data_IF_535049540767
#
_entry.id   IF_535049540767
#
_cell.length_a   1.000
_cell.length_b   1.000
_cell.length_c   1.000
_cell.angle_alpha   90.00
_cell.angle_beta   90.00
_cell.angle_gamma   90.00
#
_symmetry.space_group_name_H-M   'P 1'
#
loop_
_entity.id
_entity.type
_entity.pdbx_description
1 polymer ?
#
# COMPACT_ATOMS: atom_id res chain seq x y z
N UNK A 1 22.73 -4.08 10.56
CA UNK A 1 21.18 -4.20 10.74
C UNK A 1 21.28 -4.88 9.71
N UNK A 2 19.98 -6.14 9.59
CA UNK A 2 19.68 -7.10 8.50
C UNK A 2 18.12 -6.41 8.57
N UNK A 3 17.76 -6.59 7.10
CA UNK A 3 16.52 -6.56 6.94
C UNK A 3 16.17 -7.30 6.49
N UNK A 4 15.22 -8.21 6.84
CA UNK A 4 14.78 -9.12 6.54
C UNK A 4 13.34 -9.43 5.87
N UNK A 5 12.98 -8.14 5.47
CA UNK A 5 11.33 -7.57 4.75
C UNK A 5 11.49 -5.97 4.54
N UNK A 6 10.89 -6.36 3.55
CA UNK A 6 10.53 -4.71 2.47
C UNK A 6 8.87 -4.98 2.51
N UNK A 7 8.26 -3.74 2.75
CA UNK A 7 6.71 -4.12 3.25
C UNK A 7 5.99 -2.97 2.32
N UNK A 8 6.77 -1.74 1.84
CA UNK A 8 6.08 -0.85 0.70
C UNK A 8 6.85 -1.10 -0.11
N UNK A 9 5.91 -1.36 -1.52
CA UNK A 9 6.64 -1.57 -2.80
C UNK A 9 5.34 -1.57 -3.86
N UNK A 10 6.00 -1.05 -4.91
CA UNK A 10 4.81 -0.76 -6.83
C UNK A 10 5.37 -1.37 -7.39
N UNK A 11 4.56 -1.79 -8.04
CA UNK A 11 4.28 -2.76 -9.70
C UNK A 11 4.27 -1.63 -10.71
N UNK A 12 4.33 -2.07 -11.84
CA UNK A 12 3.76 -1.73 -13.04
C UNK A 12 2.33 -1.09 -12.67
N UNK A 13 1.38 -1.76 -11.92
CA UNK A 13 0.13 -1.48 -11.97
C UNK A 13 0.15 -0.48 -11.11
N UNK A 14 0.74 0.64 -10.79
CA UNK A 14 0.73 2.02 -10.05
C UNK A 14 1.00 3.20 -10.94
N UNK A 15 1.28 2.61 -12.20
CA UNK A 15 1.82 3.56 -13.54
C UNK A 15 2.72 4.82 -13.50
N UNK A 16 3.17 4.50 -12.38
CA UNK A 16 4.77 5.02 -12.27
C UNK A 16 5.68 4.01 -11.62
N UNK A 17 5.82 3.21 -11.32
CA UNK A 17 6.64 2.05 -10.94
C UNK A 17 7.09 0.66 -12.34
N UNK A 18 7.99 0.33 -12.25
CA UNK A 18 8.35 -0.47 -13.46
C UNK A 18 8.80 -1.53 -13.56
N UNK A 19 8.48 -2.48 -12.28
CA UNK A 19 8.69 -3.90 -12.43
C UNK A 19 7.58 -4.17 -11.69
N UNK A 20 7.28 -5.55 -12.52
CA UNK A 20 6.16 -6.69 -12.60
C UNK A 20 6.41 -7.34 -10.89
N UNK A 21 5.05 -7.99 -10.62
CA UNK A 21 5.14 -8.75 -9.37
C UNK A 21 6.50 -9.79 -9.44
N UNK A 22 6.79 -10.43 -10.55
CA UNK A 22 7.98 -11.77 -10.39
C UNK A 22 9.03 -11.28 -10.60
N UNK A 23 9.26 -9.81 -11.33
CA UNK A 23 10.53 -9.12 -11.05
C UNK A 23 10.94 -8.80 -9.98
N UNK A 24 9.86 -8.21 -9.25
CA UNK A 24 10.07 -7.93 -7.49
C UNK A 24 10.54 -8.82 -6.62
N UNK A 25 9.35 -10.14 -6.71
CA UNK A 25 9.57 -10.99 -6.09
C UNK A 25 10.96 -11.85 -6.29
N UNK A 26 11.54 -11.84 -7.24
CA UNK A 26 12.90 -12.54 -7.48
C UNK A 26 14.26 -11.57 -7.05
N UNK A 27 13.60 -10.56 -7.38
CA UNK A 27 14.87 -9.29 -6.86
C UNK A 27 14.95 -9.43 -5.25
N UNK A 28 13.70 -9.35 -4.84
CA UNK A 28 13.76 -9.61 -2.92
C UNK A 28 14.53 -10.69 -2.53
N UNK A 29 14.23 -11.77 -3.52
CA UNK A 29 14.76 -13.28 -3.17
C UNK A 29 16.39 -13.74 -3.57
N UNK A 30 16.47 -12.53 -4.49
CA UNK A 30 18.07 -12.72 -4.58
C UNK A 30 18.67 -11.75 -3.85
N UNK A 31 18.19 -10.91 -2.69
CA UNK A 31 18.42 -9.67 -1.61
C UNK A 31 18.63 -10.70 -0.32
N UNK A 32 18.24 -11.78 -0.52
CA UNK A 32 17.75 -12.43 0.62
C UNK A 32 16.66 -12.36 1.60
N UNK A 33 15.92 -11.29 1.20
CA UNK A 33 14.52 -11.01 1.89
C UNK A 33 13.90 -12.40 2.16
N UNK A 34 12.90 -12.40 3.27
CA UNK A 34 12.19 -13.82 3.55
C UNK A 34 10.82 -13.23 3.54
N UNK A 35 10.46 -11.69 3.13
CA UNK A 35 9.17 -11.31 2.83
C UNK A 35 8.98 -10.27 1.74
N UNK A 36 8.10 -10.11 1.04
CA UNK A 36 7.95 -9.08 0.39
C UNK A 36 6.34 -8.46 0.47
N UNK A 37 6.44 -7.21 0.77
CA UNK A 37 5.08 -6.49 0.32
C UNK A 37 4.72 -5.72 -0.85
N UNK A 38 3.73 -6.16 -1.46
CA UNK A 38 3.68 -5.37 -2.61
C UNK A 38 2.08 -4.58 -2.64
N UNK A 39 2.25 -3.08 -2.54
CA UNK A 39 1.19 -2.31 -1.84
C UNK A 39 1.27 -1.03 -3.07
N UNK A 40 0.09 -1.44 -3.80
CA UNK A 40 -0.30 -0.27 -5.33
C UNK A 40 -0.97 1.21 -4.28
N UNK A 41 -0.78 2.20 -5.51
CA UNK A 41 -1.98 2.72 -4.71
C UNK A 41 -3.25 2.81 -5.29
N UNK A 42 -3.82 3.16 -4.08
CA UNK A 42 -5.30 3.05 -4.36
C UNK A 42 -6.00 4.27 -5.35
N UNK A 43 -7.16 4.37 -5.87
CA UNK A 43 -7.51 5.05 -6.71
C UNK A 43 -7.38 6.29 -6.32
N UNK A 44 -7.19 7.30 -7.02
CA UNK A 44 -6.45 9.20 -6.93
C UNK A 44 -5.44 9.22 -7.27
N UNK A 45 -4.38 8.59 -7.41
CA UNK A 45 -3.23 8.40 -8.07
C UNK A 45 -3.06 8.35 -9.10
N UNK A 46 -3.01 9.51 -10.33
CA UNK A 46 -2.34 9.35 -11.68
C UNK A 46 -2.02 8.45 -12.21
N UNK A 47 -2.70 7.50 -12.97
CA UNK A 47 -2.17 6.17 -13.77
C UNK A 47 -2.36 5.20 -12.66
N UNK A 48 -2.29 5.02 -11.36
CA UNK A 48 -3.12 3.55 -10.60
C UNK A 48 -3.95 2.68 -11.35
N UNK A 49 -4.14 1.22 -10.66
CA UNK A 49 -4.89 0.26 -11.02
C UNK A 49 -6.11 0.78 -10.59
N UNK A 50 -7.31 0.03 -11.04
CA UNK A 50 -8.42 -0.10 -10.39
C UNK A 50 -8.90 -1.23 -9.66
N UNK A 51 -10.03 -0.63 -8.74
CA UNK A 51 -10.31 -1.62 -7.41
C UNK A 51 -10.40 -3.01 -7.86
N UNK A 52 -10.76 -3.65 -9.34
CA UNK A 52 -10.75 -4.96 -9.73
C UNK A 52 -9.38 -5.18 -9.45
N UNK A 53 -8.24 -4.72 -9.40
CA UNK A 53 -6.72 -5.11 -9.15
C UNK A 53 -6.70 -5.80 -7.53
N UNK A 54 -7.10 -5.26 -6.51
CA UNK A 54 -7.44 -5.72 -5.12
C UNK A 54 -7.90 -6.69 -5.12
N UNK A 55 -9.19 -6.81 -5.71
CA UNK A 55 -10.12 -7.93 -5.45
C UNK A 55 -9.75 -9.03 -6.13
N UNK A 56 -8.56 -9.29 -7.68
CA UNK A 56 -8.10 -10.17 -8.05
C UNK A 56 -6.73 -10.88 -7.43
N UNK A 57 -6.08 -9.74 -6.69
CA UNK A 57 -5.05 -10.29 -5.66
C UNK A 57 -4.73 -11.76 -4.96
N UNK A 58 -6.27 -12.09 -4.84
CA UNK A 58 -6.70 -14.07 -4.32
C UNK A 58 -6.16 -14.60 -4.70
N UNK A 59 -5.80 -14.26 -6.04
CA UNK A 59 -5.18 -15.94 -7.11
C UNK A 59 -3.98 -15.48 -7.30
N UNK A 60 -3.04 -14.71 -6.69
CA UNK A 60 -1.67 -14.42 -6.95
C UNK A 60 -0.87 -15.42 -5.62
N UNK A 61 -0.29 -16.55 -5.67
CA UNK A 61 0.87 -17.52 -4.75
C UNK A 61 1.33 -16.09 -3.89
N UNK A 62 0.98 -16.76 -2.59
CA UNK A 62 1.36 -16.08 -1.45
C UNK A 62 3.15 -16.69 -1.75
N UNK A 63 3.80 -17.24 -2.04
CA UNK A 63 5.28 -17.26 -2.09
C UNK A 63 5.78 -17.93 -3.39
N UNK A 64 6.72 -17.30 -3.99
CA UNK A 64 7.56 -17.05 -4.97
C UNK A 64 8.89 -17.21 -4.96
N UNK A 65 9.38 -18.10 -5.60
CA UNK A 65 10.99 -18.16 -4.99
C UNK A 65 11.64 -17.90 -3.97
N UNK A 66 10.77 -18.87 -2.84
CA UNK A 66 11.19 -19.19 -1.77
C UNK A 66 10.97 -18.18 -0.64
N UNK A 67 10.45 -16.72 -0.88
CA UNK A 67 9.71 -16.08 -0.39
C UNK A 67 8.71 -15.79 0.28
N UNK A 68 8.05 -15.20 1.07
CA UNK A 68 6.65 -14.48 1.25
C UNK A 68 6.10 -13.56 0.66
N UNK A 69 5.21 -13.28 0.10
CA UNK A 69 4.12 -12.56 -0.45
C UNK A 69 3.55 -12.15 0.36
N UNK A 70 3.14 -10.71 0.44
CA UNK A 70 1.82 -9.44 1.52
C UNK A 70 1.25 -8.98 0.09
N UNK A 71 -0.22 -8.88 -0.07
CA UNK A 71 -0.69 -7.89 -1.06
C UNK A 71 -1.34 -7.22 -0.66
N UNK A 72 -1.11 -5.68 -0.45
CA UNK A 72 -1.71 -4.55 0.32
C UNK A 72 -2.09 -3.62 -0.65
N UNK A 73 -2.01 -2.45 0.55
CA UNK A 73 -2.37 -0.80 -0.81
C UNK A 73 -1.85 -0.22 0.01
N UNK A 74 -1.84 1.03 -0.78
CA UNK A 74 -1.06 2.56 -0.15
C UNK A 74 -2.51 3.16 -0.07
N UNK A 75 -2.96 2.84 0.70
CA UNK A 75 -4.47 3.96 0.63
C UNK A 75 -4.33 5.21 1.21
N UNK A 76 -4.98 6.13 0.30
CA UNK A 76 -4.66 7.69 0.45
C UNK A 76 -5.57 8.04 1.27
N UNK A 77 -5.28 9.23 2.52
CA UNK A 77 -5.57 9.64 3.24
C UNK A 77 -5.88 11.25 2.72
N UNK A 78 -7.57 10.97 2.29
CA UNK A 78 -8.23 12.53 1.33
C UNK A 78 -8.45 13.46 1.95
N UNK A 79 -8.69 13.65 3.23
CA UNK A 79 -8.91 15.15 4.06
C UNK A 79 -8.74 14.81 5.24
N UNK A 80 -8.98 15.97 5.70
CA UNK A 80 -8.06 16.62 7.24
C UNK A 80 -8.81 15.79 8.34
N UNK A 81 -10.23 14.67 8.54
CA UNK A 81 -10.58 13.99 9.34
C UNK A 81 -10.31 12.66 8.48
N UNK A 82 -9.23 12.04 7.96
CA UNK A 82 -8.34 11.21 8.00
C UNK A 82 -9.17 10.07 7.21
N UNK A 83 -10.32 10.53 6.22
CA UNK A 83 -10.76 9.77 5.44
C UNK A 83 -10.03 9.14 4.51
N UNK A 84 -10.36 7.52 4.00
CA UNK A 84 -9.11 6.75 3.67
C UNK A 84 -10.39 6.84 1.87
N UNK A 85 -9.28 6.72 1.03
CA UNK A 85 -9.53 6.47 -0.09
C UNK A 85 -10.22 5.46 -0.86
N UNK A 86 -10.56 4.12 -0.03
CA UNK A 86 -10.98 2.98 -0.31
C UNK A 86 -11.60 2.38 0.64
N UNK A 87 -12.95 1.71 0.36
CA UNK A 87 -14.04 1.74 0.97
C UNK A 87 -13.92 0.64 2.19
N UNK A 88 -14.16 0.27 3.32
CA UNK A 88 -13.54 -0.78 3.95
C UNK A 88 -13.62 -2.07 3.86
N UNK A 89 -14.80 -2.60 3.63
CA UNK A 89 -15.02 -3.55 3.08
C UNK A 89 -14.32 -3.99 1.93
N UNK A 90 -13.90 -3.26 1.02
CA UNK A 90 -12.64 -3.60 -0.11
C UNK A 90 -11.16 -3.65 0.92
N UNK A 91 -11.06 -3.36 1.66
CA UNK A 91 -9.96 -3.15 2.65
C UNK A 91 -9.88 -4.72 3.38
N UNK A 92 -11.02 -4.61 4.08
CA UNK A 92 -10.97 -5.96 4.69
C UNK A 92 -11.16 -7.02 4.16
N UNK A 93 -11.88 -7.43 3.03
CA UNK A 93 -11.74 -8.46 2.33
C UNK A 93 -10.50 -8.78 1.21
N UNK A 94 -9.64 -7.84 1.22
CA UNK A 94 -8.39 -8.10 0.04
C UNK A 94 -7.38 -8.15 0.04
N UNK A 95 -6.85 -7.44 1.22
CA UNK A 95 -5.46 -6.61 1.52
C UNK A 95 -4.96 -7.55 2.72
N UNK A 96 -3.64 -8.46 2.54
CA UNK A 96 -3.12 -8.45 3.78
C UNK A 96 -2.25 -7.56 4.77
N UNK A 97 -2.01 -6.69 3.99
CA UNK A 97 -1.25 -5.38 4.76
C UNK A 97 -2.12 -3.64 4.61
N UNK A 98 -2.14 -3.06 5.13
CA UNK A 98 -2.79 -2.23 4.79
C UNK A 98 -2.22 -0.86 5.02
N UNK A 99 -1.18 0.10 4.40
CA UNK A 99 -0.57 1.21 4.29
C UNK A 99 -1.40 2.18 4.35
N UNK A 100 -1.62 3.34 4.93
CA UNK A 100 -2.11 4.38 4.92
C UNK A 100 -1.03 5.51 4.87
N UNK A 101 -1.52 6.88 3.64
CA UNK A 101 0.10 8.05 3.66
C UNK A 101 -1.18 9.10 3.02
N UNK A 102 -0.56 10.29 3.17
CA UNK A 102 -1.08 11.61 2.16
C UNK A 102 -0.03 11.50 1.02
N UNK A 103 -1.05 11.75 0.08
CA UNK A 103 -0.45 11.78 -1.42
C UNK A 103 -1.02 13.62 -1.95
N UNK A 104 -0.61 14.14 -2.28
CA UNK A 104 -0.42 15.66 -2.85
C UNK A 104 -2.12 15.61 -4.09
N UNK A 105 -1.40 14.39 -4.96
CA UNK A 105 -2.80 14.30 -5.89
C UNK A 105 -4.21 14.24 -5.29
N UNK A 106 -4.36 13.35 -4.07
CA UNK A 106 -5.29 12.99 -3.43
C UNK A 106 -5.87 14.22 -1.92
N UNK A 107 -5.10 15.05 -1.96
CA UNK A 107 -5.16 15.70 -0.67
C UNK A 107 -4.77 17.05 -0.51
N UNK A 108 -5.97 18.10 -0.16
CA UNK A 108 -5.21 19.45 -0.32
C UNK A 108 -4.57 19.60 1.15
N UNK A 109 -3.31 20.21 1.18
CA UNK A 109 -2.52 20.57 2.78
C UNK A 109 -2.97 21.38 2.74
N UNK A 110 -3.40 21.32 4.49
CA UNK A 110 -3.53 22.02 5.75
C UNK A 110 -2.33 22.94 6.40
N UNK A 111 -3.05 23.48 7.26
CA UNK A 111 -2.17 23.53 8.55
C UNK A 111 -1.70 22.28 9.04
N UNK A 112 -0.21 22.75 9.85
CA UNK A 112 -0.11 21.87 10.66
C UNK A 112 -0.75 20.69 11.52
N UNK A 113 -2.09 21.76 12.36
CA UNK A 113 -3.00 21.06 12.96
C UNK A 113 -3.85 20.00 12.41
N UNK A 114 -4.31 20.16 10.66
CA UNK A 114 -5.12 19.60 10.12
C UNK A 114 -4.52 18.61 9.72
N UNK A 115 -3.09 18.92 9.17
CA UNK A 115 -2.96 17.50 8.58
C UNK A 115 -2.11 16.67 9.71
N UNK A 116 -2.03 17.11 10.90
CA UNK A 116 -1.33 16.12 12.36
C UNK A 116 -2.70 15.37 12.83
N UNK A 117 -3.92 16.08 12.58
CA UNK A 117 -5.32 15.47 12.37
C UNK A 117 -5.29 14.10 11.72
N UNK A 118 -5.24 14.54 10.24
CA UNK A 118 -5.68 13.30 9.04
C UNK A 118 -4.65 11.99 9.68
N UNK A 119 -3.69 12.24 9.57
CA UNK A 119 -2.84 11.04 10.47
C UNK A 119 -3.26 10.59 11.53
N UNK A 120 -3.53 11.00 12.41
CA UNK A 120 -3.76 10.54 13.95
C UNK A 120 -5.10 9.74 13.75
N UNK A 121 -5.98 10.07 13.31
CA UNK A 121 -6.83 9.32 12.67
C UNK A 121 -7.47 8.19 11.54
N UNK A 122 -6.08 8.56 10.97
CA UNK A 122 -5.56 7.28 10.00
C UNK A 122 -4.75 6.06 11.10
N UNK A 123 -4.29 6.89 11.86
CA UNK A 123 -3.84 5.68 13.15
C UNK A 123 -5.18 5.09 14.01
N UNK A 124 -5.90 5.95 14.50
CA UNK A 124 -7.15 5.40 14.99
C UNK A 124 -7.68 4.16 14.60
N UNK A 125 -8.17 4.35 12.69
CA UNK A 125 -8.36 3.50 12.36
C UNK A 125 -8.01 2.11 12.68
N UNK A 126 -9.08 1.06 12.85
CA UNK A 126 -8.69 -0.26 13.10
C UNK A 126 -7.98 -0.58 11.64
N UNK A 127 -8.28 -0.97 10.69
CA UNK A 127 -8.24 -0.97 9.72
C UNK A 127 -6.87 -0.65 8.77
N UNK A 128 -6.11 0.26 9.29
CA UNK A 128 -4.20 0.52 9.32
C UNK A 128 -3.45 -0.26 10.08
N UNK A 129 -2.06 -0.77 9.20
CA UNK A 129 -1.04 -1.39 9.86
C UNK A 129 -0.31 -0.25 10.47
N UNK A 130 0.04 0.63 8.97
CA UNK A 130 1.06 1.14 8.56
C UNK A 130 0.94 3.01 8.45
N UNK A 131 1.74 4.19 8.82
CA UNK A 131 1.79 4.47 7.87
C UNK A 131 2.83 4.94 7.22
N UNK A 132 2.59 5.42 5.74
CA UNK A 132 3.54 5.51 4.88
C UNK A 132 4.26 6.87 4.65
N UNK A 133 5.68 7.03 4.96
CA UNK A 133 6.49 8.78 5.15
C UNK A 133 5.80 10.02 5.67
N UNK A 134 5.54 9.40 6.98
CA UNK A 134 4.73 10.29 8.00
C UNK A 134 6.11 12.12 7.94
#
# INVERSE_FOLDING_TARGET
MEFTLDLHTHTVASGHAYSTVQEMAKAAADKGLKLLGITEHAQGIPGTCDEIYFHNMRIIPRKMYGIDLMFGSEINIIDHDGTLSMEEKIIEKTLDIRIAGIHLPCYEVGTITQNTNAYVKAIENPMIDIISHP
#
